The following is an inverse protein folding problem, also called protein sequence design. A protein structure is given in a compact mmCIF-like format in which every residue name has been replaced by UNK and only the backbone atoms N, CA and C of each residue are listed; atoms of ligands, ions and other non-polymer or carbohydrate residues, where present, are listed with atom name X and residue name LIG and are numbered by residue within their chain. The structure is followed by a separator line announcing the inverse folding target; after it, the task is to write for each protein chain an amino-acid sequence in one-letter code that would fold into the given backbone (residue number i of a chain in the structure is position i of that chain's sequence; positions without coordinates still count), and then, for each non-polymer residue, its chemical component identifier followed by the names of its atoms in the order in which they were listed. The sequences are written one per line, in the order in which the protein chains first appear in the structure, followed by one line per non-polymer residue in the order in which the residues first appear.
data_IF_075957004698
#
_entry.id   IF_075957004698
#
_cell.length_a   1.000
_cell.length_b   1.000
_cell.length_c   1.000
_cell.angle_alpha   90.00
_cell.angle_beta   90.00
_cell.angle_gamma   90.00
#
_symmetry.space_group_name_H-M   'P 1'
#
loop_
_entity.id
_entity.type
_entity.pdbx_description
1 polymer ?
#
# COMPACT_ATOMS: atom_id res chain seq x y z
N UNK A 1 -13.51 -3.19 -6.03
CA UNK A 1 -14.12 -2.40 -4.57
C UNK A 1 -15.34 -2.20 -4.57
N UNK A 2 -16.35 -2.05 -4.12
CA UNK A 2 -17.59 -1.85 -3.66
C UNK A 2 -17.34 -0.14 -3.24
N UNK A 3 -16.40 0.07 -2.38
CA UNK A 3 -16.13 1.31 -1.38
C UNK A 3 -15.29 2.20 -1.83
N UNK A 4 -15.58 3.17 -2.45
CA UNK A 4 -14.30 4.44 -2.97
C UNK A 4 -13.67 5.06 -1.57
N UNK A 5 -12.56 5.51 -1.81
CA UNK A 5 -11.40 6.14 -0.72
C UNK A 5 -12.10 7.11 -0.17
N UNK A 6 -13.04 7.48 -0.37
CA UNK A 6 -13.90 9.06 0.48
C UNK A 6 -14.66 8.58 1.42
N UNK A 7 -15.60 7.03 0.74
CA UNK A 7 -16.47 6.33 1.69
C UNK A 7 -15.52 5.76 3.10
N UNK A 8 -14.26 5.31 2.71
CA UNK A 8 -13.51 4.28 3.30
C UNK A 8 -13.15 4.91 4.75
N UNK A 9 -12.74 6.12 4.83
CA UNK A 9 -12.72 7.01 5.88
C UNK A 9 -14.26 7.05 6.89
N UNK A 10 -14.80 7.71 6.40
CA UNK A 10 -16.24 7.45 6.66
C UNK A 10 -16.98 6.58 7.58
N UNK A 11 -16.51 5.83 6.53
CA UNK A 11 -17.27 4.33 7.22
C UNK A 11 -16.42 4.26 8.77
N UNK A 12 -15.23 3.83 8.46
CA UNK A 12 -14.16 3.66 10.21
C UNK A 12 -14.39 4.88 10.72
N UNK A 13 -14.96 6.22 10.68
CA UNK A 13 -14.85 6.95 11.54
C UNK A 13 -16.33 6.73 12.18
N UNK A 14 -17.66 6.39 11.37
CA UNK A 14 -19.03 6.19 12.12
C UNK A 14 -18.89 4.70 13.05
N UNK A 15 -17.80 4.06 12.71
CA UNK A 15 -17.21 3.02 13.04
C UNK A 15 -16.65 3.05 15.00
N UNK A 16 -16.61 4.67 15.35
CA UNK A 16 -15.58 4.80 16.03
C UNK A 16 -14.08 4.97 16.13
N UNK A 17 -13.40 4.23 14.82
CA UNK A 17 -12.45 4.05 14.68
C UNK A 17 -11.32 4.99 14.19
N UNK A 18 -10.52 4.71 13.76
CA UNK A 18 -9.18 5.65 12.55
C UNK A 18 -8.47 4.46 11.89
N UNK A 19 -7.79 5.00 10.73
CA UNK A 19 -7.31 4.16 9.98
C UNK A 19 -6.08 4.93 9.40
N UNK A 20 -4.84 3.90 9.54
CA UNK A 20 -3.58 4.66 8.35
C UNK A 20 -2.81 3.69 7.70
N UNK A 21 -2.11 4.13 6.93
CA UNK A 21 -1.29 3.45 6.51
C UNK A 21 0.30 3.60 6.36
N UNK A 22 1.23 3.28 5.91
CA UNK A 22 2.60 3.11 5.70
C UNK A 22 2.98 2.34 4.45
N UNK A 23 3.92 2.88 3.97
CA UNK A 23 4.76 2.73 3.01
C UNK A 23 6.38 1.76 3.11
N UNK A 24 7.01 1.11 3.25
CA UNK A 24 8.28 0.93 3.45
C UNK A 24 9.12 0.40 2.22
N UNK A 25 10.43 -0.26 1.73
CA UNK A 25 10.81 -0.71 0.56
C UNK A 25 10.23 -2.33 0.29
N UNK A 26 9.90 -2.76 1.24
CA UNK A 26 9.40 -4.68 1.53
C UNK A 26 8.03 -4.50 1.56
N UNK A 27 7.45 -3.65 2.43
CA UNK A 27 5.57 -3.87 2.50
C UNK A 27 5.22 -2.56 2.56
N UNK A 28 3.84 -2.71 2.35
CA UNK A 28 2.70 -2.06 2.54
C UNK A 28 1.96 -2.12 3.65
N UNK A 29 1.44 -1.89 4.62
CA UNK A 29 0.96 -1.53 5.75
C UNK A 29 -0.42 -0.93 5.62
N UNK A 30 -1.44 -1.80 6.02
CA UNK A 30 -3.00 -0.69 6.56
C UNK A 30 -3.06 -1.27 7.66
N UNK A 31 -3.37 -0.53 8.51
CA UNK A 31 -4.06 -0.68 9.63
C UNK A 31 -5.57 -0.08 10.29
N UNK A 32 -6.43 -0.56 10.89
CA UNK A 32 -7.41 0.07 11.37
C UNK A 32 -8.11 -0.21 12.97
N UNK A 33 -8.08 0.60 13.48
CA UNK A 33 -8.24 0.50 14.99
C UNK A 33 -9.91 1.36 15.23
N UNK A 34 -10.54 0.14 16.07
CA UNK A 34 -11.75 0.17 16.05
C UNK A 34 -12.03 -0.06 17.47
N UNK A 35 -13.40 -0.26 17.94
CA UNK A 35 -13.91 -0.98 18.80
C UNK A 35 -14.47 -2.23 18.73
N UNK A 36 -14.65 -3.42 19.58
CA UNK A 36 -14.40 -4.36 19.09
C UNK A 36 -15.81 -5.04 18.50
N UNK A 37 -16.54 -4.01 18.69
CA UNK A 37 -18.14 -4.67 18.89
C UNK A 37 -18.29 -4.28 17.15
N UNK A 38 -17.11 -3.32 16.51
CA UNK A 38 -17.54 -3.04 14.97
C UNK A 38 -16.34 -3.81 14.44
N UNK A 39 -15.81 -4.68 14.67
CA UNK A 39 -14.35 -5.79 13.98
C UNK A 39 -14.85 -6.65 12.57
N UNK A 40 -16.06 -6.58 12.58
CA UNK A 40 -17.08 -6.97 11.52
C UNK A 40 -16.12 -6.06 9.99
N UNK A 41 -16.70 -4.75 10.84
CA UNK A 41 -16.34 -3.62 9.59
C UNK A 41 -15.22 -3.18 8.97
N UNK A 42 -14.40 -3.74 9.61
CA UNK A 42 -12.45 -3.60 9.22
C UNK A 42 -12.66 -5.05 8.37
N UNK A 43 -12.90 -6.46 8.92
CA UNK A 43 -12.54 -7.22 7.64
C UNK A 43 -13.63 -7.02 6.45
N UNK A 44 -14.55 -6.63 6.64
CA UNK A 44 -15.27 -5.88 5.36
C UNK A 44 -14.89 -5.09 4.80
N UNK A 45 -14.06 -3.92 5.06
CA UNK A 45 -13.42 -2.98 3.98
C UNK A 45 -11.89 -3.59 3.43
N UNK A 46 -11.29 -4.21 4.34
CA UNK A 46 -9.92 -4.95 4.29
C UNK A 46 -10.06 -5.69 2.85
N UNK A 47 -11.25 -6.73 3.09
CA UNK A 47 -11.55 -7.53 1.98
C UNK A 47 -12.03 -7.01 0.72
N UNK A 48 -12.65 -6.05 0.81
CA UNK A 48 -13.18 -4.97 -0.46
C UNK A 48 -11.75 -4.18 -1.34
N UNK A 49 -11.15 -4.22 -0.23
CA UNK A 49 -9.79 -3.14 -1.28
C UNK A 49 -8.74 -4.46 -1.56
N UNK A 50 -9.03 -5.38 -1.03
CA UNK A 50 -7.91 -6.74 -1.53
C UNK A 50 -9.05 -7.28 -2.97
N UNK A 51 -10.27 -7.09 -3.08
CA UNK A 51 -11.07 -7.13 -4.25
C UNK A 51 -10.77 -6.53 -5.90
N UNK A 52 -10.50 -5.36 -5.23
CA UNK A 52 -10.13 -3.98 -6.21
C UNK A 52 -10.26 -2.93 -5.62
N UNK A 53 -9.98 -1.75 -6.89
CA UNK A 53 -9.98 -0.14 -6.03
C UNK A 53 -10.86 0.17 -7.53
N UNK A 54 -11.42 1.48 -7.03
CA UNK A 54 -12.50 1.69 -7.94
C UNK A 54 -11.29 2.49 -9.07
N UNK A 55 -10.90 2.28 -9.95
CA UNK A 55 -9.89 2.50 -10.98
C UNK A 55 -10.74 3.73 -12.05
N UNK A 56 -10.55 4.90 -11.78
CA UNK A 56 -11.37 5.46 -12.52
C UNK A 56 -10.08 6.25 -13.42
N UNK A 57 -10.20 7.42 -14.28
CA UNK A 57 -9.32 8.30 -14.88
C UNK A 57 -9.31 9.56 -13.88
N UNK A 58 -10.21 10.04 -13.53
CA UNK A 58 -10.32 10.96 -12.51
C UNK A 58 -9.67 10.74 -11.02
N UNK A 59 -9.92 9.54 -10.47
CA UNK A 59 -8.97 9.03 -9.42
C UNK A 59 -7.81 8.94 -9.54
N UNK A 60 -7.12 8.28 -10.46
CA UNK A 60 -5.84 8.24 -10.99
C UNK A 60 -5.35 9.79 -11.04
N UNK A 61 -6.01 10.81 -11.90
CA UNK A 61 -5.14 12.49 -11.63
C UNK A 61 -5.37 12.74 -10.47
N UNK A 62 -6.71 12.65 -9.66
CA UNK A 62 -6.31 13.20 -8.23
C UNK A 62 -5.00 12.73 -7.52
N UNK A 63 -4.98 11.21 -7.06
CA UNK A 63 -3.87 11.00 -6.93
C UNK A 63 -2.46 11.19 -7.42
N UNK A 64 -2.35 11.23 -8.42
CA UNK A 64 -1.07 11.47 -9.46
C UNK A 64 -0.43 12.72 -8.54
N UNK A 65 -1.64 13.65 -8.54
CA UNK A 65 -0.89 15.10 -8.25
C UNK A 65 -0.83 14.96 -6.95
N UNK A 66 -1.28 14.36 -6.30
CA UNK A 66 -1.35 14.51 -4.24
C UNK A 66 -0.12 13.88 -4.45
N UNK A 67 0.08 12.22 -5.10
CA UNK A 67 1.93 12.06 -4.66
C UNK A 67 2.98 12.69 -5.20
N UNK A 68 2.70 13.43 -6.25
CA UNK A 68 3.30 14.88 -6.43
C UNK A 68 4.02 15.64 -6.08
N UNK A 69 3.16 16.16 -5.07
CA UNK A 69 3.29 17.35 -4.22
C UNK A 69 3.93 16.65 -2.72
N UNK A 70 3.36 15.66 -2.86
CA UNK A 70 4.00 14.89 -1.80
C UNK A 70 6.01 14.99 -1.94
N UNK A 71 5.90 14.17 -3.12
CA UNK A 71 7.27 13.96 -3.69
C UNK A 71 8.29 15.23 -3.34
N UNK A 72 7.11 16.51 -3.85
CA UNK A 72 7.71 17.95 -3.99
C UNK A 72 7.97 18.52 -2.49
N UNK A 73 6.94 18.10 -2.13
CA UNK A 73 7.12 18.31 -0.41
C UNK A 73 8.43 17.58 0.41
N UNK A 74 8.76 16.98 0.35
CA UNK A 74 9.40 15.75 0.96
C UNK A 74 11.16 16.08 0.34
N UNK A 75 11.14 16.46 -0.54
CA UNK A 75 12.22 15.73 -1.29
C UNK A 75 13.23 17.06 -2.00
N UNK A 76 11.96 18.25 -2.30
CA UNK A 76 12.72 19.22 -3.35
C UNK A 76 12.31 20.49 -2.74
N UNK A 77 11.32 20.82 -1.66
CA UNK A 77 11.19 22.07 -1.70
C UNK A 77 11.60 22.27 0.47
N UNK A 78 12.14 21.69 0.71
CA UNK A 78 13.15 21.97 2.06
C UNK A 78 14.61 21.66 1.99
N UNK A 79 15.10 22.15 2.59
CA UNK A 79 16.48 22.32 2.53
C UNK A 79 17.25 20.91 3.32
N UNK A 80 18.22 20.21 2.35
CA UNK A 80 18.61 18.90 2.32
C UNK A 80 17.75 18.01 2.18
N UNK A 81 16.44 17.87 1.23
CA UNK A 81 15.40 16.86 1.61
C UNK A 81 15.90 15.77 0.02
N UNK A 82 16.71 16.22 -0.81
CA UNK A 82 16.87 15.18 -1.66
C UNK A 82 18.26 14.37 -1.07
N UNK A 83 18.91 14.99 0.39
CA UNK A 83 19.80 13.87 0.90
C UNK A 83 19.98 12.54 1.07
N UNK A 84 17.96 11.82 0.89
CA UNK A 84 18.17 10.61 1.01
C UNK A 84 18.05 10.23 -0.30
N UNK A 85 17.75 10.57 -1.44
CA UNK A 85 18.26 10.29 -2.81
C UNK A 85 19.30 10.20 -3.22
N UNK A 86 20.10 11.00 -2.62
CA UNK A 86 21.63 11.16 -3.09
C UNK A 86 22.16 9.98 -2.52
N UNK A 87 21.57 9.33 -1.02
CA UNK A 87 22.85 9.25 -0.25
C UNK A 87 22.46 7.37 -0.63
N UNK A 88 20.82 6.81 -1.21
CA UNK A 88 20.12 5.51 -1.57
C UNK A 88 21.49 5.07 -3.06
N UNK A 89 21.22 6.25 -4.27
CA UNK A 89 21.92 5.79 -5.42
C UNK A 89 23.73 5.91 -5.17
N UNK A 90 24.34 6.39 -4.07
CA UNK A 90 25.71 6.15 -4.02
C UNK A 90 25.33 5.20 -3.10
N UNK A 91 24.71 4.60 -2.25
CA UNK A 91 24.79 3.01 -1.62
C UNK A 91 24.84 1.63 -1.93
N UNK A 92 23.62 2.47 -3.68
CA UNK A 92 22.81 0.93 -4.14
C UNK A 92 23.20 1.52 -5.24
N UNK A 93 23.81 0.68 -6.34
CA UNK A 93 24.02 0.36 -7.69
C UNK A 93 23.01 -0.39 -8.65
N UNK A 94 22.69 -1.44 -7.95
CA UNK A 94 21.90 -2.43 -9.09
C UNK A 94 19.95 -2.95 -7.98
N UNK A 95 20.45 -2.70 -6.51
CA UNK A 95 19.12 -2.87 -5.65
C UNK A 95 18.29 -2.23 -6.28
N UNK A 96 17.24 -2.74 -5.94
CA UNK A 96 15.97 -1.60 -6.10
C UNK A 96 15.93 -0.60 -5.23
N UNK A 97 16.68 -0.98 -3.88
CA UNK A 97 16.94 0.22 -2.91
C UNK A 97 17.13 1.68 -3.22
N UNK A 98 18.17 1.97 -4.31
CA UNK A 98 18.51 3.08 -4.86
C UNK A 98 17.80 4.14 -4.85
N UNK A 99 16.22 3.69 -5.20
CA UNK A 99 15.65 4.86 -5.12
C UNK A 99 14.38 5.19 -4.11
N UNK A 100 14.08 6.09 -3.56
CA UNK A 100 12.95 5.92 -2.32
C UNK A 100 11.52 5.45 -2.64
N UNK A 101 10.68 4.88 -2.07
CA UNK A 101 9.33 3.91 -2.11
C UNK A 101 8.46 5.20 -3.28
N UNK A 102 8.52 6.36 -3.02
CA UNK A 102 7.44 7.20 -3.50
C UNK A 102 7.69 7.26 -5.30
N UNK A 103 9.19 6.85 -5.52
CA UNK A 103 9.84 6.71 -6.84
C UNK A 103 11.60 7.68 -6.91
N UNK A 104 11.74 7.26 -7.87
CA UNK A 104 13.17 8.71 -8.29
C UNK A 104 13.16 9.23 -8.55
N UNK A 105 11.98 9.86 -9.24
CA UNK A 105 11.72 11.04 -10.20
C UNK A 105 10.30 11.24 -10.16
N UNK A 106 9.93 12.55 -9.95
CA UNK A 106 8.41 13.23 -10.49
C UNK A 106 8.07 12.49 -11.33
N UNK A 107 8.53 12.89 -13.09
CA UNK A 107 8.58 12.16 -14.40
C UNK A 107 7.74 10.95 -13.84
N UNK A 108 8.74 9.96 -13.41
CA UNK A 108 7.68 8.33 -13.03
C UNK A 108 6.33 8.37 -12.46
N UNK A 109 5.89 9.29 -11.78
CA UNK A 109 4.56 9.33 -10.78
C UNK A 109 3.48 9.84 -12.07
N UNK A 110 4.13 11.45 -12.99
CA UNK A 110 3.35 12.05 -13.83
C UNK A 110 3.10 11.08 -15.31
N UNK A 111 3.70 10.22 -15.69
CA UNK A 111 3.45 9.31 -16.34
C UNK A 111 2.89 7.86 -16.52
N UNK A 112 3.00 7.59 -14.79
CA UNK A 112 2.33 6.22 -14.28
C UNK A 112 0.93 6.15 -15.56
N UNK A 113 0.74 4.76 -15.70
CA UNK A 113 -0.56 4.39 -16.57
C UNK A 113 -1.19 4.21 -15.93
N UNK A 114 -3.15 3.76 -16.03
CA UNK A 114 -4.02 3.46 -15.46
C UNK A 114 -3.73 1.57 -15.97
N UNK A 115 -2.99 1.50 -16.61
CA UNK A 115 -2.36 -0.10 -16.55
C UNK A 115 -1.31 -0.70 -15.97
N UNK A 116 -0.46 0.41 -15.97
CA UNK A 116 0.53 -0.08 -14.65
C UNK A 116 -0.16 -0.04 -13.67
N UNK A 117 -0.87 0.91 -12.73
CA UNK A 117 -1.52 0.73 -11.60
C UNK A 117 -2.38 -0.21 -11.53
N UNK A 118 -2.97 -0.62 -12.35
CA UNK A 118 -3.86 -2.06 -12.46
C UNK A 118 -3.09 -3.12 -12.47
N UNK A 119 -1.91 -3.32 -13.05
CA UNK A 119 -1.05 -4.62 -13.22
C UNK A 119 -0.40 -4.79 -11.84
N UNK A 120 0.12 -3.60 -11.33
CA UNK A 120 0.97 -3.50 -10.28
C UNK A 120 0.07 -3.78 -8.94
N UNK A 121 -1.73 -3.46 -8.79
CA UNK A 121 -2.61 -4.33 -8.15
C UNK A 121 -3.17 -5.52 -8.00
N UNK A 122 -2.92 -6.00 -8.95
CA UNK A 122 -3.18 -6.97 -9.14
C UNK A 122 -2.49 -8.47 -9.12
N UNK A 123 -1.27 -7.84 -9.15
CA UNK A 123 0.09 -8.60 -9.05
C UNK A 123 0.52 -8.93 -7.48
N UNK A 124 0.08 -7.72 -6.25
CA UNK A 124 0.77 -7.56 -5.14
C UNK A 124 -0.57 -7.85 -4.17
N UNK A 125 -1.59 -7.27 -4.62
CA UNK A 125 -2.56 -7.32 -3.89
C UNK A 125 -3.70 -8.29 -3.68
N UNK A 126 -3.07 -9.83 -3.04
CA UNK A 126 -3.43 -11.10 -3.57
C UNK A 126 -3.37 -11.75 -1.94
N UNK A 127 -4.55 -12.20 -1.64
CA UNK A 127 -4.64 -12.94 -0.56
C UNK A 127 -2.98 -13.91 -0.15
N UNK A 128 -2.82 -14.30 -0.86
CA UNK A 128 -1.33 -15.26 -0.99
C UNK A 128 -0.22 -14.47 -1.09
N UNK A 129 -0.64 -13.19 -0.78
CA UNK A 129 0.69 -11.91 -0.89
C UNK A 129 0.47 -11.17 0.51
N UNK A 130 -0.16 -11.47 1.58
CA UNK A 130 -0.71 -10.49 2.27
C UNK A 130 -0.71 -11.84 4.08
N UNK A 131 -0.58 -10.55 4.61
CA UNK A 131 -0.65 -11.28 6.24
C UNK A 131 -1.32 -10.06 6.97
N UNK A 132 -3.13 -11.10 7.83
CA UNK A 132 -3.72 -10.40 8.37
C UNK A 132 -3.33 -10.47 9.99
N UNK A 133 -2.94 -9.43 10.82
CA UNK A 133 -2.89 -9.65 11.97
C UNK A 133 -4.22 -8.90 12.50
N UNK A 134 -4.92 -9.66 13.62
CA UNK A 134 -5.61 -8.79 14.34
C UNK A 134 -5.23 -9.20 16.03
N UNK A 135 -5.34 -7.96 16.75
CA UNK A 135 -5.07 -7.66 17.87
C UNK A 135 -6.04 -6.70 18.86
N UNK A 136 -6.44 -6.92 20.15
CA UNK A 136 -7.17 -6.77 21.06
C UNK A 136 -7.82 -7.71 21.50
N UNK A 137 -9.02 -7.03 22.33
CA UNK A 137 -9.87 -7.64 23.05
C UNK A 137 -11.10 -9.13 21.94
N UNK A 138 -10.34 -9.89 21.54
CA UNK A 138 -10.97 -10.77 20.19
C UNK A 138 -10.86 -12.45 20.78
N UNK A 139 -11.96 -13.00 20.14
CA UNK A 139 -12.09 -14.35 20.40
C UNK A 139 -11.60 -14.79 18.99
N UNK A 140 -10.83 -15.99 19.24
CA UNK A 140 -10.09 -16.54 18.05
C UNK A 140 -10.21 -16.87 16.78
N UNK A 141 -11.66 -17.75 17.41
CA UNK A 141 -13.05 -18.90 16.87
C UNK A 141 -13.58 -17.38 16.01
N UNK A 142 -13.61 -16.31 16.58
CA UNK A 142 -14.53 -14.79 15.71
C UNK A 142 -13.47 -14.32 14.70
N UNK A 143 -12.77 -14.00 15.26
CA UNK A 143 -11.61 -14.19 13.93
C UNK A 143 -11.45 -14.87 12.65
N UNK A 144 -11.62 -15.85 13.14
CA UNK A 144 -11.09 -17.44 11.87
C UNK A 144 -12.44 -17.11 10.88
N UNK A 145 -13.36 -17.09 11.79
CA UNK A 145 -15.02 -17.12 11.18
C UNK A 145 -15.37 -15.79 10.30
N UNK A 146 -14.57 -14.33 10.50
CA UNK A 146 -15.03 -13.41 10.22
C UNK A 146 -13.78 -13.12 8.49
N UNK A 147 -12.55 -14.20 8.62
CA UNK A 147 -11.24 -14.00 7.94
C UNK A 147 -12.24 -14.96 6.64
N UNK A 148 -12.47 -15.82 7.19
CA UNK A 148 -13.19 -17.27 6.07
C UNK A 148 -14.36 -16.58 5.46
N UNK A 149 -15.15 -16.08 5.92
CA UNK A 149 -16.30 -15.05 5.50
C UNK A 149 -16.01 -13.96 4.75
N UNK A 150 -15.34 -13.19 4.75
CA UNK A 150 -14.82 -11.97 3.72
C UNK A 150 -13.35 -12.53 3.35
N UNK A 151 -12.54 -12.62 3.07
CA UNK A 151 -11.55 -13.29 2.73
C UNK A 151 -11.34 -14.87 1.93
N UNK A 152 -12.23 -15.29 2.40
CA UNK A 152 -12.38 -17.30 1.75
C UNK A 152 -12.80 -17.31 0.54
N UNK A 153 -13.44 -16.31 -0.49
CA UNK A 153 -14.02 -16.45 -1.44
C UNK A 153 -12.89 -15.74 -2.41
N UNK A 154 -11.84 -14.63 -2.33
CA UNK A 154 -10.90 -13.97 -2.73
C UNK A 154 -10.09 -15.39 -3.23
N UNK A 155 -9.98 -15.14 -4.64
CA UNK A 155 -9.32 -16.29 -5.44
C UNK A 155 -7.41 -15.90 -5.22
N UNK A 156 -6.57 -17.07 -4.91
CA UNK A 156 -5.28 -16.78 -5.39
C UNK A 156 -5.10 -16.25 -6.56
N UNK A 157 -4.05 -15.37 -6.34
CA UNK A 157 -3.40 -14.81 -7.77
C UNK A 157 -1.82 -14.97 -7.72
N UNK A 158 -1.51 -15.31 -9.15
CA UNK A 158 -0.04 -15.74 -9.43
C UNK A 158 1.16 -15.13 -8.70
N UNK A 159 1.78 -16.31 -7.77
CA UNK A 159 3.12 -15.82 -7.04
C UNK A 159 3.80 -15.15 -7.58
N UNK A 160 4.51 -14.06 -7.55
CA UNK A 160 5.76 -13.30 -8.20
C UNK A 160 6.88 -13.58 -7.31
N UNK A 161 7.73 -14.56 -7.61
CA UNK A 161 8.85 -14.81 -7.26
C UNK A 161 9.65 -13.26 -7.59
N UNK A 162 10.56 -12.27 -6.45
CA UNK A 162 11.13 -11.09 -6.72
C UNK A 162 12.46 -12.13 -7.08
N UNK A 163 13.08 -11.21 -8.13
CA UNK A 163 14.33 -11.35 -8.13
C UNK A 163 15.23 -10.31 -8.31
N UNK A 164 15.65 -10.44 -7.01
CA UNK A 164 15.95 -9.32 -6.53
C UNK A 164 17.60 -9.20 -6.98
N UNK A 165 18.13 -8.10 -7.76
CA UNK A 165 19.90 -8.37 -8.11
C UNK A 165 20.85 -8.41 -6.93
N UNK A 166 21.75 -9.10 -6.49
CA UNK A 166 22.54 -8.86 -5.65
C UNK A 166 23.60 -7.21 -6.13
N UNK A 167 23.57 -7.00 -4.72
CA UNK A 167 24.26 -5.89 -4.54
C UNK A 167 26.16 -5.93 -4.74
N UNK A 168 26.85 -5.55 -6.09
CA UNK A 168 27.67 -5.80 -6.15
C UNK A 168 28.21 -5.19 -5.02
N UNK A 169 29.99 -5.70 -4.15
CA UNK A 169 30.71 -5.28 -3.70
C UNK A 169 31.44 -4.44 -3.14
N UNK A 170 31.56 -3.12 -2.69
CA UNK A 170 31.92 -1.70 -2.78
C UNK A 170 33.68 -2.30 -2.30
N UNK A 171 34.27 -1.54 -3.89
CA UNK A 171 35.64 -1.48 -3.60
C UNK A 171 36.41 0.03 -3.25
N UNK A 172 35.18 0.88 -3.14
CA UNK A 172 36.06 2.10 -2.21
C UNK A 172 34.73 3.48 -2.80
#
# INVERSE_FOLDING_TARGET
GSVNIFNYDEIVEKAGGQNNAFTSNDITNYYITLPKENLEQAFRLESDRMLGLAFTPKSLEVQRQVVVEEFKQNYLNQPYGDIHLLLRSLAYKKHPYQWPTIGKEVSHIENATMDEVKSFFYKHYAPNNAILVVAGDVELDQVKHLSEKWFGSIVRRESHIRNIPTEPQQTK
#
